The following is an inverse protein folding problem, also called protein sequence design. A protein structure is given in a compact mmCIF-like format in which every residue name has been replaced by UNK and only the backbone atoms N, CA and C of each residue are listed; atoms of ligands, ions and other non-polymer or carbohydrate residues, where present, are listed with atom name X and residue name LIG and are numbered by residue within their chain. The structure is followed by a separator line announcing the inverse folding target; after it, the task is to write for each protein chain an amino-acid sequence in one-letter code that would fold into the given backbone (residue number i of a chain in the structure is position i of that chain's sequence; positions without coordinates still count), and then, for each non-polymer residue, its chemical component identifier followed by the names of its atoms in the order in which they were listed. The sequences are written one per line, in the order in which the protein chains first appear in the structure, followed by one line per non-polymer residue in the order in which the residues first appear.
data_IF_894008638451
#
_entry.id   IF_894008638451
#
_cell.length_a   1.000
_cell.length_b   1.000
_cell.length_c   1.000
_cell.angle_alpha   90.00
_cell.angle_beta   90.00
_cell.angle_gamma   90.00
#
_symmetry.space_group_name_H-M   'P 1'
#
loop_
_entity.id
_entity.type
_entity.pdbx_description
1 polymer ?
#
# COMPACT_ATOMS: atom_id res chain seq x y z
N UNK A 1 -6.37 30.73 -26.85
CA UNK A 1 -4.42 30.39 -26.58
C UNK A 1 -4.45 29.56 -25.14
N UNK A 2 -3.96 28.40 -24.64
CA UNK A 2 -3.83 27.83 -23.81
C UNK A 2 -2.44 27.89 -23.66
N UNK A 3 -1.70 28.53 -23.06
CA UNK A 3 -0.19 27.88 -22.83
C UNK A 3 -0.23 26.76 -21.61
N UNK A 4 0.35 25.55 -22.15
CA UNK A 4 0.40 24.50 -21.02
C UNK A 4 1.86 24.70 -20.77
N UNK A 5 2.25 25.08 -19.37
CA UNK A 5 3.37 25.16 -19.06
C UNK A 5 3.75 23.63 -18.39
N UNK A 6 5.03 22.83 -19.25
CA UNK A 6 4.90 21.26 -19.26
C UNK A 6 6.02 21.83 -18.04
N UNK A 7 5.28 21.54 -16.35
CA UNK A 7 6.30 21.42 -15.21
C UNK A 7 6.16 19.56 -14.93
N UNK A 8 7.40 19.37 -13.93
CA UNK A 8 6.71 17.97 -12.92
C UNK A 8 5.84 18.49 -11.54
N UNK A 9 5.06 17.31 -11.60
CA UNK A 9 4.20 17.80 -10.33
C UNK A 9 4.26 16.43 -9.48
N UNK A 10 3.83 16.73 -8.24
CA UNK A 10 3.83 15.36 -7.44
C UNK A 10 2.69 15.61 -6.91
N UNK A 11 1.38 15.31 -7.81
CA UNK A 11 0.10 14.37 -7.31
C UNK A 11 0.33 13.17 -6.75
N UNK A 12 -0.35 13.08 -5.58
CA UNK A 12 -0.62 11.59 -4.65
C UNK A 12 -1.78 10.92 -5.66
N UNK A 13 -1.77 9.41 -5.27
CA UNK A 13 -2.84 8.73 -6.02
C UNK A 13 -4.81 9.32 -5.76
N UNK A 14 -4.81 10.00 -6.58
CA UNK A 14 -6.34 10.29 -6.53
C UNK A 14 -7.59 9.29 -5.53
N UNK A 15 -7.30 7.98 -5.75
CA UNK A 15 -8.41 7.22 -4.46
C UNK A 15 -7.24 5.57 -4.38
N UNK A 16 -8.18 5.19 -3.54
CA UNK A 16 -7.43 4.04 -2.90
C UNK A 16 -7.45 2.72 -3.78
N UNK A 17 -8.20 2.80 -4.83
CA UNK A 17 -8.35 1.87 -5.91
C UNK A 17 -7.05 2.70 -7.15
N UNK A 18 -6.66 3.48 -7.30
CA UNK A 18 -5.63 4.30 -8.37
C UNK A 18 -4.73 3.55 -7.15
N UNK A 19 -4.34 3.88 -5.75
CA UNK A 19 -2.90 3.27 -5.36
C UNK A 19 -2.67 2.01 -5.42
N UNK A 20 -4.04 0.97 -4.84
CA UNK A 20 -3.87 -0.11 -5.26
C UNK A 20 -3.02 -0.88 -6.47
N UNK A 21 -3.17 -0.03 -7.55
CA UNK A 21 -2.98 -0.58 -8.78
C UNK A 21 -1.38 -0.43 -8.91
N UNK A 22 -0.66 0.21 -7.92
CA UNK A 22 0.93 0.92 -7.42
C UNK A 22 1.21 -0.04 -6.63
N UNK A 23 0.69 0.06 -5.71
CA UNK A 23 1.09 -1.38 -4.70
C UNK A 23 1.37 -2.66 -5.00
N UNK A 24 0.18 -2.98 -5.65
CA UNK A 24 -0.13 -4.40 -5.62
C UNK A 24 -0.55 -4.95 -4.63
N UNK A 25 -0.26 -6.12 -4.51
CA UNK A 25 -0.93 -7.73 -3.32
C UNK A 25 0.25 -8.40 -3.35
N UNK A 26 1.39 -7.85 -3.28
CA UNK A 26 3.05 -8.96 -3.03
C UNK A 26 2.80 -9.61 -1.50
N UNK A 27 2.72 -8.38 -1.24
CA UNK A 27 2.88 -7.91 0.48
C UNK A 27 1.85 -8.88 1.41
N UNK A 28 0.44 -9.34 0.42
CA UNK A 28 -0.63 -9.84 1.03
C UNK A 28 -0.08 -10.96 1.91
N UNK A 29 0.06 -11.41 3.34
CA UNK A 29 0.36 -12.62 3.74
C UNK A 29 1.93 -13.14 3.72
N UNK A 30 2.47 -11.93 3.10
CA UNK A 30 4.53 -11.97 3.24
C UNK A 30 4.69 -12.19 4.78
N UNK A 31 6.05 -13.11 4.99
CA UNK A 31 6.85 -13.13 6.03
C UNK A 31 7.91 -12.67 5.09
N UNK A 32 8.54 -11.68 6.53
CA UNK A 32 9.84 -11.50 7.01
C UNK A 32 10.67 -12.25 6.61
N UNK A 33 12.18 -12.06 6.00
CA UNK A 33 13.61 -13.02 6.39
C UNK A 33 13.61 -12.57 7.98
N UNK A 34 13.49 -11.55 8.30
CA UNK A 34 13.81 -11.37 9.75
C UNK A 34 12.96 -10.66 10.23
N UNK A 35 12.37 -10.60 11.75
CA UNK A 35 11.90 -10.10 12.98
C UNK A 35 11.52 -8.53 12.35
N UNK A 36 12.85 -7.77 11.95
CA UNK A 36 13.04 -6.55 11.33
C UNK A 36 12.22 -6.56 10.23
N UNK A 37 12.45 -6.94 9.39
CA UNK A 37 11.28 -7.30 7.63
C UNK A 37 9.85 -7.29 8.18
N UNK A 38 9.46 -8.54 8.93
CA UNK A 38 8.28 -8.75 9.62
C UNK A 38 7.50 -7.12 9.78
N UNK A 39 8.60 -6.51 11.24
CA UNK A 39 8.00 -5.40 11.18
C UNK A 39 7.36 -4.12 10.22
N UNK A 40 8.76 -4.06 9.45
CA UNK A 40 8.47 -3.48 7.97
C UNK A 40 7.04 -3.67 7.22
N UNK A 41 7.10 -4.86 6.61
CA UNK A 41 5.81 -5.66 6.27
C UNK A 41 4.26 -5.10 6.77
N UNK A 42 4.52 -5.75 8.31
CA UNK A 42 3.21 -5.30 9.38
C UNK A 42 3.02 -3.72 8.79
N UNK A 43 3.65 -2.27 9.48
CA UNK A 43 3.77 -1.38 9.33
C UNK A 43 2.85 -0.53 7.90
N UNK A 44 3.64 -1.67 6.92
CA UNK A 44 3.00 -0.90 5.31
C UNK A 44 2.06 -1.22 5.39
N UNK A 45 1.53 -3.38 5.70
CA UNK A 45 0.78 -3.46 6.04
C UNK A 45 -0.95 -3.17 6.51
N UNK A 46 -0.59 -1.96 7.75
CA UNK A 46 -1.81 -1.39 8.37
C UNK A 46 -1.87 0.10 8.25
N UNK A 47 -0.72 0.32 7.30
CA UNK A 47 -1.31 1.99 6.64
C UNK A 47 -2.03 1.12 4.86
N UNK A 48 -2.05 0.37 4.24
CA UNK A 48 -2.71 -0.03 3.13
C UNK A 48 -4.18 -0.39 3.49
N UNK A 49 -4.26 -0.88 4.39
CA UNK A 49 -5.45 -1.69 5.63
C UNK A 49 -6.52 -0.52 5.69
N UNK A 50 -5.65 0.38 6.57
CA UNK A 50 -6.57 1.40 7.33
C UNK A 50 -7.22 2.66 6.33
N UNK A 51 -6.07 2.60 5.10
CA UNK A 51 -6.83 3.52 3.78
C UNK A 51 -7.55 2.85 2.87
N UNK A 52 -7.78 1.61 3.00
CA UNK A 52 -8.77 0.96 2.18
C UNK A 52 -8.19 0.26 0.86
N UNK A 53 -7.49 0.33 0.92
CA UNK A 53 -6.41 -0.09 -0.37
C UNK A 53 -6.55 -1.54 -0.42
N UNK A 54 -6.68 -2.66 0.31
CA UNK A 54 -6.87 -3.66 0.41
C UNK A 54 -8.05 -4.25 0.99
N UNK A 55 -8.68 -5.00 0.88
CA UNK A 55 -9.99 -5.54 0.92
C UNK A 55 -9.82 -6.28 2.88
N UNK A 56 -10.99 -6.54 3.49
CA UNK A 56 -10.87 -6.86 5.01
C UNK A 56 -10.24 -7.97 4.51
N UNK A 57 -10.59 -8.90 4.10
CA UNK A 57 -10.13 -10.12 3.69
C UNK A 57 -8.67 -10.48 3.38
N UNK A 58 -8.06 -9.57 2.80
CA UNK A 58 -6.69 -9.44 2.79
C UNK A 58 -5.77 -8.83 3.58
N UNK A 59 -6.73 -8.30 4.33
CA UNK A 59 -5.86 -7.94 5.75
C UNK A 59 -5.85 -8.27 6.74
N UNK A 60 -7.09 -9.41 6.67
CA UNK A 60 -7.26 -10.69 7.72
C UNK A 60 -6.04 -11.63 7.33
N UNK A 61 -4.96 -11.37 6.44
CA UNK A 61 -4.00 -11.93 6.30
C UNK A 61 -2.62 -11.88 7.08
N UNK A 62 -2.75 -10.58 7.71
CA UNK A 62 -1.25 -9.49 8.03
C UNK A 62 -2.07 -10.29 9.59
N UNK A 63 -1.78 -10.70 11.05
CA UNK A 63 -2.03 -11.04 12.04
C UNK A 63 -2.07 -12.20 12.70
N UNK A 64 -1.13 -12.94 12.05
CA UNK A 64 -0.65 -14.55 12.70
C UNK A 64 0.41 -14.56 13.64
N UNK A 65 0.88 -13.40 14.14
CA UNK A 65 2.03 -13.61 15.30
C UNK A 65 1.15 -14.05 16.77
N UNK A 66 0.93 -14.82 17.24
CA UNK A 66 0.39 -15.50 18.25
C UNK A 66 2.18 -15.95 18.66
#
# INVERSE_FOLDING_TARGET
MMLALSGCGTSGPGSAAALRRIVGTDLIGARGATAEDQRRIDRTAVGLCAGGVWTRQECGQHGGGR
#
